data_IF_079978374081
#
_entry.id   IF_079978374081
#
_cell.length_a   1.000
_cell.length_b   1.000
_cell.length_c   1.000
_cell.angle_alpha   90.00
_cell.angle_beta   90.00
_cell.angle_gamma   90.00
#
_symmetry.space_group_name_H-M   'P 1'
#
loop_
_entity.id
_entity.type
_entity.pdbx_description
1 polymer ?
#
# COMPACT_ATOMS: atom_id res chain seq x y z
N UNK A 1 -8.58 -15.43 -25.36
CA UNK A 1 -8.03 -14.97 -23.88
C UNK A 1 -7.00 -14.13 -24.48
N UNK A 2 -7.20 -12.52 -24.29
CA UNK A 2 -6.18 -12.04 -24.47
C UNK A 2 -4.89 -11.91 -23.47
N UNK A 3 -4.35 -10.58 -23.22
CA UNK A 3 -3.38 -10.38 -22.07
C UNK A 3 -3.60 -9.93 -20.86
N UNK A 4 -5.20 -8.77 -21.22
CA UNK A 4 -5.65 -8.39 -19.70
C UNK A 4 -6.51 -9.68 -19.47
N UNK A 5 -7.04 -10.54 -19.95
CA UNK A 5 -7.92 -11.46 -19.80
C UNK A 5 -6.89 -12.35 -18.48
N UNK A 6 -5.96 -13.15 -19.72
CA UNK A 6 -5.06 -13.67 -18.56
C UNK A 6 -4.41 -13.43 -17.23
N UNK A 7 -3.96 -11.90 -17.24
CA UNK A 7 -3.92 -10.82 -16.30
C UNK A 7 -4.65 -10.79 -14.93
N UNK A 8 -6.00 -10.91 -15.52
CA UNK A 8 -6.88 -10.61 -14.63
C UNK A 8 -7.63 -12.12 -13.53
N UNK A 9 -7.23 -13.16 -14.71
CA UNK A 9 -8.40 -14.23 -14.33
C UNK A 9 -7.09 -15.60 -13.86
N UNK A 10 -5.85 -15.17 -13.71
CA UNK A 10 -5.11 -16.26 -13.43
C UNK A 10 -5.25 -16.64 -12.05
N UNK A 11 -5.36 -17.80 -11.71
CA UNK A 11 -5.28 -18.64 -10.60
C UNK A 11 -4.62 -17.56 -9.31
N UNK A 12 -5.39 -17.60 -8.30
CA UNK A 12 -4.67 -16.90 -7.28
C UNK A 12 -4.13 -18.54 -6.51
N UNK A 13 -3.06 -17.96 -5.46
CA UNK A 13 -2.30 -18.74 -4.63
C UNK A 13 -3.05 -18.84 -3.62
N UNK A 14 -3.64 -19.33 -2.86
CA UNK A 14 -4.25 -19.58 -1.40
C UNK A 14 -4.15 -19.99 -0.18
N UNK A 15 -3.48 -19.53 1.03
CA UNK A 15 -3.13 -20.02 2.49
C UNK A 15 -3.58 -19.80 3.35
N UNK A 16 -4.04 -20.47 4.30
CA UNK A 16 -4.74 -20.39 5.68
C UNK A 16 -3.82 -19.92 6.76
N UNK A 17 -4.54 -18.66 7.55
CA UNK A 17 -3.87 -17.85 8.30
C UNK A 17 -4.38 -18.83 9.82
N UNK A 18 -3.36 -18.59 10.46
CA UNK A 18 -3.25 -19.22 11.86
C UNK A 18 -4.58 -18.98 12.91
N UNK A 19 -4.55 -17.38 12.36
CA UNK A 19 -5.88 -16.64 13.14
C UNK A 19 -7.21 -17.38 12.29
N UNK A 20 -7.34 -17.98 11.60
CA UNK A 20 -8.56 -18.16 10.58
C UNK A 20 -8.59 -17.50 9.29
N UNK A 21 -9.21 -17.84 8.55
CA UNK A 21 -9.33 -17.30 7.12
C UNK A 21 -8.18 -17.78 6.23
N UNK A 22 -8.70 -17.42 4.99
CA UNK A 22 -8.09 -17.83 3.89
C UNK A 22 -7.84 -16.47 2.95
N UNK A 23 -6.24 -16.42 2.76
CA UNK A 23 -5.44 -15.22 1.90
C UNK A 23 -5.69 -15.65 0.87
N UNK A 24 -6.20 -15.22 -0.06
CA UNK A 24 -5.28 -15.10 -1.76
C UNK A 24 -5.03 -14.29 -2.54
N UNK A 25 -3.39 -15.22 -3.37
CA UNK A 25 -2.35 -13.15 -3.36
C UNK A 25 -1.89 -13.89 -4.49
N UNK A 26 -0.66 -12.91 -5.29
CA UNK A 26 -0.34 -13.22 -6.36
C UNK A 26 -0.73 -12.98 -7.85
N UNK A 27 -1.99 -12.21 -8.00
CA UNK A 27 -1.64 -11.72 -9.37
C UNK A 27 -1.06 -11.00 -9.85
N UNK A 28 -1.28 -11.63 -11.34
CA UNK A 28 -0.23 -10.97 -12.48
C UNK A 28 -0.41 -9.40 -12.19
N UNK A 29 -1.81 -9.61 -12.32
CA UNK A 29 -2.29 -7.50 -12.29
C UNK A 29 -1.06 -7.09 -11.37
N UNK A 30 -0.72 -7.46 -10.11
CA UNK A 30 -0.03 -6.37 -8.70
C UNK A 30 1.29 -6.43 -9.65
N UNK A 31 1.73 -7.71 -9.65
CA UNK A 31 2.70 -7.67 -10.34
C UNK A 31 2.93 -6.47 -11.95
N UNK A 32 2.71 -6.83 -12.79
CA UNK A 32 2.74 -5.99 -13.73
C UNK A 32 1.98 -4.35 -13.55
N UNK A 33 1.10 -3.86 -12.63
CA UNK A 33 0.86 -2.60 -11.95
C UNK A 33 2.26 -1.98 -11.55
N UNK A 34 2.79 -2.67 -10.69
CA UNK A 34 3.73 -2.31 -9.99
C UNK A 34 5.19 -2.26 -10.27
N UNK A 35 5.38 -3.13 -11.08
CA UNK A 35 6.50 -3.15 -11.51
C UNK A 35 7.57 -1.51 -12.19
N UNK A 36 8.44 -1.46 -11.49
CA UNK A 36 8.87 0.15 -12.09
C UNK A 36 10.41 0.08 -12.93
N UNK A 37 10.32 -0.76 -13.27
CA UNK A 37 11.08 -1.22 -14.29
C UNK A 37 10.37 -0.84 -15.84
N UNK A 38 9.51 -1.18 -16.28
CA UNK A 38 8.61 -0.71 -17.02
C UNK A 38 8.65 0.55 -17.84
N UNK A 39 9.32 1.13 -18.53
CA UNK A 39 9.50 2.20 -19.21
C UNK A 39 7.90 3.44 -19.33
N UNK A 40 6.71 2.94 -19.52
CA UNK A 40 5.65 3.40 -19.34
C UNK A 40 5.32 4.00 -17.85
N UNK A 41 5.35 3.22 -16.82
CA UNK A 41 5.29 3.51 -15.19
C UNK A 41 6.85 4.45 -14.54
N UNK A 42 8.16 4.05 -15.02
CA UNK A 42 9.15 5.12 -14.95
C UNK A 42 8.51 6.60 -15.78
N UNK A 43 8.21 6.66 -17.02
CA UNK A 43 7.47 7.73 -17.49
C UNK A 43 6.41 8.57 -16.22
N UNK A 44 5.54 7.65 -15.94
CA UNK A 44 4.67 8.62 -15.22
C UNK A 44 4.99 9.24 -13.41
N UNK A 45 6.23 8.78 -13.22
CA UNK A 45 7.42 8.88 -11.71
C UNK A 45 7.12 10.48 -11.76
N UNK A 46 7.78 11.66 -12.83
CA UNK A 46 8.00 12.54 -12.43
C UNK A 46 6.46 13.60 -12.81
N UNK A 47 5.34 12.99 -13.57
CA UNK A 47 4.14 13.65 -13.11
C UNK A 47 3.61 13.41 -11.86
N UNK A 48 4.00 12.01 -11.58
CA UNK A 48 3.26 12.40 -10.03
C UNK A 48 4.13 12.77 -9.09
N UNK A 49 5.31 12.95 -9.57
CA UNK A 49 6.14 14.00 -8.42
C UNK A 49 5.62 15.52 -8.67
N UNK A 50 5.49 15.97 -9.70
CA UNK A 50 4.87 17.61 -10.01
C UNK A 50 3.23 17.48 -9.31
N UNK A 51 2.66 16.64 -9.39
CA UNK A 51 1.07 16.51 -9.30
C UNK A 51 0.97 16.52 -7.42
N UNK A 52 2.24 15.61 -6.63
CA UNK A 52 2.10 16.29 -5.13
C UNK A 52 2.95 17.29 -5.13
N UNK A 53 3.86 17.88 -5.41
CA UNK A 53 3.94 19.62 -5.49
C UNK A 53 3.08 20.27 -5.50
N UNK A 54 2.24 20.56 -6.92
CA UNK A 54 0.92 21.03 -7.28
C UNK A 54 -0.30 21.00 -5.99
N UNK A 55 0.05 19.54 -5.25
CA UNK A 55 -0.96 18.99 -4.13
C UNK A 55 -0.40 19.89 -3.02
N UNK A 56 0.50 20.01 -2.56
CA UNK A 56 1.28 20.88 -1.90
C UNK A 56 1.15 22.15 -1.39
N UNK A 57 1.48 22.66 -2.64
CA UNK A 57 1.52 24.07 -2.86
C UNK A 57 -0.22 24.60 -3.08
N UNK A 58 -1.24 23.51 -3.46
CA UNK A 58 -2.57 24.37 -3.50
C UNK A 58 -3.06 24.11 -1.87
N UNK A 59 -3.02 22.84 -0.98
CA UNK A 59 -3.40 22.87 -0.27
C UNK A 59 -2.81 23.83 1.10
N UNK A 60 -1.22 24.20 1.23
CA UNK A 60 -1.23 25.22 1.73
C UNK A 60 -1.75 26.71 1.64
N UNK A 61 -2.06 26.76 0.30
CA UNK A 61 -2.31 28.27 -0.08
C UNK A 61 -3.96 28.37 0.76
N UNK A 62 -4.49 27.39 1.44
CA UNK A 62 -6.06 27.54 2.50
C UNK A 62 -5.66 27.49 3.74
N UNK A 63 -3.99 27.45 4.02
CA UNK A 63 -3.68 26.37 5.38
C UNK A 63 -4.06 25.65 6.03
N UNK A 64 -4.48 24.37 4.72
CA UNK A 64 -4.29 22.80 4.74
C UNK A 64 -2.88 22.29 5.04
N UNK A 65 -3.14 21.44 5.46
CA UNK A 65 -2.19 20.38 5.15
C UNK A 65 -2.59 18.87 4.85
N UNK A 66 -1.33 18.48 3.68
CA UNK A 66 -1.58 17.02 2.63
C UNK A 66 -0.95 15.90 3.84
N UNK A 67 -1.51 15.39 3.89
CA UNK A 67 -1.05 14.01 4.18
C UNK A 67 -1.50 12.66 3.71
N UNK A 68 0.02 11.90 3.71
CA UNK A 68 0.11 10.43 2.01
C UNK A 68 -0.16 9.55 2.92
N UNK A 69 -1.01 8.35 2.52
CA UNK A 69 -0.89 7.42 3.41
C UNK A 69 -0.88 6.11 2.20
N UNK A 70 0.38 5.60 2.54
CA UNK A 70 1.31 4.36 1.63
C UNK A 70 0.16 3.10 2.48
N UNK A 71 -0.33 2.77 1.49
CA UNK A 71 -1.06 1.84 1.37
C UNK A 71 -0.23 0.39 0.66
N UNK A 72 0.22 -0.97 1.64
CA UNK A 72 1.23 -1.50 0.47
C UNK A 72 0.12 -2.49 0.17
N UNK A 73 1.42 -3.06 -0.48
CA UNK A 73 -0.01 -4.53 -0.94
C UNK A 73 0.00 -5.66 -0.26
N UNK A 74 -0.56 -6.53 -0.31
CA UNK A 74 -1.30 -7.82 0.71
C UNK A 74 0.63 -8.83 0.62
N UNK A 75 1.16 -8.71 -0.19
CA UNK A 75 1.89 -9.31 -0.46
C UNK A 75 2.91 -9.12 0.21
N UNK A 76 3.71 -7.79 0.76
CA UNK A 76 4.28 -7.48 1.48
C UNK A 76 4.02 -6.94 2.68
N UNK A 77 2.66 -7.39 3.42
CA UNK A 77 2.03 -7.58 4.01
C UNK A 77 1.98 -8.69 5.34
N UNK A 78 1.65 -9.70 4.36
CA UNK A 78 1.83 -11.27 4.35
C UNK A 78 3.35 -11.89 4.33
N UNK A 79 4.50 -10.79 3.94
CA UNK A 79 6.10 -11.72 3.11
C UNK A 79 6.00 -13.06 3.85
N UNK A 80 5.97 -13.22 5.20
CA UNK A 80 6.62 -14.33 5.64
C UNK A 80 5.80 -16.01 4.79
N UNK A 81 4.99 -15.36 4.48
CA UNK A 81 3.49 -16.34 3.87
C UNK A 81 3.67 -16.32 2.51
N UNK A 82 4.10 -15.28 1.79
CA UNK A 82 4.01 -15.01 0.34
C UNK A 82 5.32 -15.06 -0.16
N UNK A 83 5.90 -14.89 -0.01
CA UNK A 83 7.59 -14.71 -0.34
C UNK A 83 7.90 -16.08 -0.82
N UNK A 84 8.12 -17.51 0.12
CA UNK A 84 8.55 -18.16 -0.34
C UNK A 84 7.56 -18.96 -1.49
N UNK A 85 6.41 -18.55 -2.02
CA UNK A 85 5.54 -18.75 -2.76
C UNK A 85 5.76 -18.28 -3.84
N UNK A 86 5.94 -16.90 -4.10
CA UNK A 86 6.09 -16.08 -5.33
C UNK A 86 7.56 -15.60 -5.62
N UNK A 87 8.69 -16.53 -5.02
CA UNK A 87 9.96 -16.11 -5.01
C UNK A 87 10.36 -14.71 -5.13
N UNK A 88 11.77 -14.61 -4.88
CA UNK A 88 12.89 -13.14 -4.14
C UNK A 88 12.44 -12.16 -5.33
N UNK A 89 12.21 -12.92 -6.55
CA UNK A 89 12.07 -11.83 -8.13
C UNK A 89 11.10 -10.68 -7.98
N UNK A 90 9.94 -11.43 -7.76
CA UNK A 90 8.40 -10.95 -7.70
C UNK A 90 8.42 -10.58 -5.95
N UNK A 91 8.67 -11.00 -5.31
CA UNK A 91 9.28 -10.02 -3.80
C UNK A 91 9.78 -8.37 -4.46
N UNK A 92 11.18 -8.55 -4.69
CA UNK A 92 12.21 -6.97 -5.25
C UNK A 92 10.98 -6.60 -6.05
N UNK A 93 10.04 -6.93 -6.94
CA UNK A 93 9.47 -5.77 -7.72
C UNK A 93 8.10 -4.81 -6.53
N UNK A 94 7.70 -5.95 -5.47
CA UNK A 94 6.97 -4.76 -4.83
C UNK A 94 7.73 -4.38 -3.60
N UNK A 95 8.77 -4.77 -3.23
CA UNK A 95 9.50 -3.85 -2.47
C UNK A 95 10.48 -2.49 -2.83
N UNK A 96 10.59 -2.93 -4.16
CA UNK A 96 10.89 -1.57 -5.23
C UNK A 96 10.19 -0.55 -5.17
N UNK A 97 8.55 -1.09 -5.26
CA UNK A 97 7.63 -0.32 -5.75
C UNK A 97 7.54 0.78 -4.57
N UNK A 98 7.36 -0.09 -3.66
CA UNK A 98 7.06 0.21 -2.02
C UNK A 98 8.40 1.74 -1.78
N UNK A 99 9.14 1.21 -1.89
CA UNK A 99 10.69 1.92 -1.83
C UNK A 99 10.39 3.00 -2.22
N UNK A 100 9.89 2.90 -3.81
CA UNK A 100 10.24 4.51 -4.76
C UNK A 100 8.98 5.48 -3.76
N UNK A 101 8.20 4.68 -3.33
CA UNK A 101 7.01 5.73 -2.86
C UNK A 101 7.60 6.45 -1.76
N UNK A 102 8.23 5.74 -0.92
CA UNK A 102 8.68 6.31 0.09
C UNK A 102 9.71 7.27 0.12
N UNK A 103 10.64 6.98 -0.51
CA UNK A 103 11.70 7.62 -1.52
C UNK A 103 11.58 9.08 -1.88
N UNK A 104 10.12 8.69 -2.42
CA UNK A 104 9.14 10.11 -3.10
C UNK A 104 8.57 11.30 -1.93
N UNK A 105 7.99 10.18 -1.07
CA UNK A 105 8.00 11.31 0.84
C UNK A 105 8.96 11.95 0.85
N UNK A 106 10.22 11.62 1.32
CA UNK A 106 11.54 11.64 1.39
C UNK A 106 12.03 13.22 0.95
N UNK A 107 12.16 12.88 -0.54
CA UNK A 107 12.34 13.89 -1.49
C UNK A 107 11.43 14.87 -1.60
N UNK A 108 10.42 14.87 -1.76
CA UNK A 108 9.19 16.04 -1.38
C UNK A 108 8.87 16.50 0.14
N UNK A 109 9.79 16.15 0.90
CA UNK A 109 9.12 16.03 2.75
C UNK A 109 8.17 16.41 2.99
N UNK A 110 7.18 14.89 2.20
CA UNK A 110 5.67 15.09 2.71
C UNK A 110 5.61 14.37 3.85
N UNK A 111 4.40 14.84 4.58
CA UNK A 111 3.70 14.24 5.46
C UNK A 111 3.35 12.51 5.10
N UNK A 112 3.83 11.65 5.50
CA UNK A 112 3.55 10.11 4.92
C UNK A 112 3.06 9.58 6.32
N UNK A 113 2.45 8.69 5.80
CA UNK A 113 2.32 7.65 6.95
C UNK A 113 2.28 6.08 6.17
N UNK A 114 3.66 5.34 6.55
CA UNK A 114 3.39 4.25 5.94
C UNK A 114 2.77 2.86 6.80
N UNK A 115 1.42 2.42 5.97
CA UNK A 115 1.17 1.20 6.79
C UNK A 115 1.98 -0.14 6.99
N UNK A 116 2.92 -0.42 6.05
CA UNK A 116 3.35 -1.55 5.70
C UNK A 116 3.77 -1.85 7.17
N UNK A 117 4.69 -1.29 8.26
CA UNK A 117 5.03 -1.72 9.68
C UNK A 117 3.88 -2.27 10.34
N UNK A 118 3.16 -1.24 10.30
CA UNK A 118 1.63 -1.40 11.13
C UNK A 118 0.76 -2.83 10.81
N UNK A 119 0.37 -2.45 9.54
CA UNK A 119 -0.67 -4.48 9.08
C UNK A 119 0.91 -5.66 8.97
N UNK A 120 1.83 -5.53 8.50
CA UNK A 120 2.83 -6.81 9.29
C UNK A 120 2.74 -7.23 10.66
N UNK A 121 2.82 -6.41 11.37
CA UNK A 121 2.53 -6.89 12.80
C UNK A 121 1.29 -7.27 12.82
N UNK A 122 -0.20 -6.90 12.88
CA UNK A 122 -1.37 -7.89 12.34
C UNK A 122 -1.21 -8.81 12.08
N UNK A 123 -0.84 -8.91 11.01
CA UNK A 123 -0.50 -10.22 9.93
C UNK A 123 0.18 -11.48 10.48
N UNK A 124 1.22 -11.08 11.13
CA UNK A 124 2.38 -11.91 12.32
C UNK A 124 1.48 -12.56 13.52
N UNK A 125 0.18 -11.94 13.67
CA UNK A 125 -0.89 -12.09 15.05
C UNK A 125 -1.81 -13.53 14.06
N UNK A 126 -1.54 -13.40 12.98
CA UNK A 126 -2.80 -14.35 12.08
C UNK A 126 -4.15 -13.73 11.49
N UNK A 127 -3.98 -12.47 11.93
CA UNK A 127 -5.05 -11.21 11.23
C UNK A 127 -5.25 -11.55 9.55
N UNK A 128 -6.22 -11.80 9.11
CA UNK A 128 -6.95 -11.43 7.69
C UNK A 128 -7.08 -9.56 7.70
N UNK A 129 -6.59 -8.97 7.06
CA UNK A 129 -6.49 -6.98 6.61
C UNK A 129 -7.41 -7.15 5.14
N UNK A 130 -6.96 -8.26 4.26
CA UNK A 130 -7.37 -8.08 3.09
C UNK A 130 -8.45 -8.96 2.74
N UNK A 131 -9.53 -8.67 1.80
CA UNK A 131 -10.36 -9.97 1.10
C UNK A 131 -9.69 -11.46 0.61
N UNK A 132 -10.36 -12.48 0.39
CA UNK A 132 -9.49 -13.22 0.55
C UNK A 132 -9.14 -13.35 -1.20
N UNK A 133 -9.97 -12.61 -2.41
CA UNK A 133 -10.09 -12.80 -3.15
C UNK A 133 -9.64 -11.38 -4.28
N UNK A 134 -9.66 -10.80 -3.67
CA UNK A 134 -9.52 -9.30 -3.46
C UNK A 134 -8.20 -8.62 -3.04
N UNK A 135 -7.52 -7.90 -3.78
CA UNK A 135 -6.82 -6.73 -3.37
C UNK A 135 -7.05 -5.46 -2.30
N UNK A 136 -8.47 -5.35 -2.20
CA UNK A 136 -8.48 -4.21 -0.79
C UNK A 136 -8.53 -5.15 0.23
N UNK A 137 -8.69 -3.41 1.35
CA UNK A 137 -8.29 -4.27 2.61
C UNK A 137 -10.11 -4.35 3.12
N UNK A 138 -10.12 -5.63 3.63
CA UNK A 138 -11.70 -5.93 4.58
C UNK A 138 -11.81 -5.43 5.64
N UNK A 139 -13.07 -5.06 6.21
CA UNK A 139 -13.71 -4.16 7.25
C UNK A 139 -12.21 -4.49 8.34
N UNK A 140 -11.86 -5.12 8.61
CA UNK A 140 -10.74 -5.03 9.66
C UNK A 140 -9.73 -4.65 9.21
N UNK A 141 -9.26 -4.76 8.52
CA UNK A 141 -8.07 -3.64 7.30
C UNK A 141 -8.16 -2.10 7.52
N UNK A 142 -9.84 -1.86 6.97
CA UNK A 142 -9.81 -0.57 6.97
C UNK A 142 -10.05 -0.37 8.60
N UNK A 143 -10.58 -1.02 10.05
CA UNK A 143 -10.56 -0.52 10.93
C UNK A 143 -9.33 -0.26 11.52
N UNK A 144 -8.20 -1.03 11.16
CA UNK A 144 -6.29 -0.84 11.85
C UNK A 144 -6.22 0.47 10.86
N UNK A 145 -6.78 0.68 9.36
CA UNK A 145 -6.17 1.70 9.13
C UNK A 145 -6.67 2.65 9.91
N UNK A 146 -7.83 3.30 9.81
CA UNK A 146 -8.75 3.61 10.62
C UNK A 146 -8.01 4.47 11.91
N UNK A 147 -7.61 3.71 12.68
CA UNK A 147 -6.60 3.60 14.00
C UNK A 147 -5.46 4.05 14.13
N UNK A 148 -4.57 3.62 13.17
CA UNK A 148 -3.68 4.21 12.51
C UNK A 148 -3.39 5.92 12.09
N UNK A 149 -3.96 5.69 11.29
CA UNK A 149 -4.27 6.89 10.85
C UNK A 149 -4.77 8.12 11.26
N UNK A 150 -5.71 7.79 12.48
CA UNK A 150 -6.50 8.50 13.69
C UNK A 150 -5.26 8.99 14.49
N UNK A 151 -4.44 8.05 15.05
CA UNK A 151 -3.16 8.13 15.85
C UNK A 151 -2.50 8.89 14.84
N UNK A 152 -1.85 8.51 14.24
CA UNK A 152 -0.81 9.69 13.41
C UNK A 152 -1.41 11.21 12.89
N UNK A 153 -2.40 11.64 12.68
CA UNK A 153 -2.68 12.51 12.75
C UNK A 153 -2.88 13.50 14.34
N UNK A 154 -3.35 12.58 15.13
CA UNK A 154 -3.38 13.18 16.48
C UNK A 154 -1.97 13.64 16.98
N UNK A 155 -0.92 12.60 16.61
CA UNK A 155 0.64 12.57 16.94
C UNK A 155 0.78 14.00 16.87
N UNK A 156 0.49 14.51 14.91
CA UNK A 156 1.34 15.53 14.22
C UNK A 156 0.32 16.48 14.28
N UNK A 157 -0.50 16.85 15.48
CA UNK A 157 -1.59 18.01 15.45
C UNK A 157 -2.17 18.07 14.58
N UNK A 158 -2.81 17.56 13.70
CA UNK A 158 -3.48 17.81 12.51
C UNK A 158 -4.96 17.07 12.40
N UNK A 159 -4.90 17.24 13.83
CA UNK A 159 -6.51 16.80 14.18
C UNK A 159 -7.19 18.20 14.57
N UNK A 160 -8.04 18.48 14.03
CA UNK A 160 -9.06 20.21 14.65
C UNK A 160 -9.20 19.67 15.85
N UNK A 161 -8.86 20.86 16.43
CA UNK A 161 -8.91 21.53 17.87
C UNK A 161 -10.64 21.90 17.83
N UNK A 162 -10.93 20.67 18.63
CA UNK A 162 -12.27 20.97 19.45
C UNK A 162 -12.41 22.60 20.04
N UNK A 163 -13.50 22.85 19.16
CA UNK A 163 -13.68 24.54 19.80
C UNK A 163 -14.32 24.38 20.82
N UNK A 164 -13.45 24.78 22.04
CA UNK A 164 -13.92 24.82 23.75
C UNK A 164 -14.61 25.58 23.81
#
# INVERSE_FOLDING_TARGET
INSFERAFFAETNTIRLDGGGLLGFGQVYEQVALDMTDPRKIAGYPHTKQAYQDAQALVNSWDGQLVVILIPVRELVYETLTAPILGEETMTIFRHNHQTMRDLCDELLLTCLDMLPIFAQYAQQGELLYYTEDMHLNPRGNEVLAQAVYAFLQHNGLLLKAQS
#
